data_IF_906342284517
#
_entry.id   IF_906342284517
#
_cell.length_a   1.000
_cell.length_b   1.000
_cell.length_c   1.000
_cell.angle_alpha   90.00
_cell.angle_beta   90.00
_cell.angle_gamma   90.00
#
_symmetry.space_group_name_H-M   'P 1'
#
loop_
_entity.id
_entity.type
_entity.pdbx_description
1 polymer ?
#
# COMPACT_ATOMS: atom_id res chain seq x y z
N UNK A 1 14.27 25.21 15.32
CA UNK A 1 13.78 23.40 14.84
C UNK A 1 14.51 23.08 13.64
N UNK A 2 15.69 22.08 13.60
CA UNK A 2 16.17 21.07 13.29
C UNK A 2 15.19 20.50 12.25
N UNK A 3 15.30 21.28 10.55
CA UNK A 3 14.74 21.04 9.53
C UNK A 3 14.98 19.53 8.71
N UNK A 4 13.92 18.36 8.67
CA UNK A 4 14.06 17.18 8.35
C UNK A 4 13.46 16.91 6.80
N UNK A 5 14.41 16.90 5.71
CA UNK A 5 13.61 16.66 4.30
C UNK A 5 13.88 15.14 4.37
N UNK A 6 12.35 14.60 4.03
CA UNK A 6 12.17 13.41 3.16
C UNK A 6 11.87 13.24 1.98
N UNK A 7 12.68 12.54 1.32
CA UNK A 7 12.16 12.19 -0.11
C UNK A 7 11.84 10.60 -0.27
N UNK A 8 10.82 10.73 -1.39
CA UNK A 8 9.91 9.82 -2.19
C UNK A 8 9.03 9.58 -2.95
N UNK A 9 9.41 9.41 -4.65
CA UNK A 9 9.11 9.58 -5.56
C UNK A 9 8.38 8.27 -6.22
N UNK A 10 9.53 7.57 -6.14
CA UNK A 10 8.85 6.23 -6.83
C UNK A 10 7.90 5.24 -6.31
N UNK A 11 7.50 4.37 -7.20
CA UNK A 11 6.19 3.02 -6.94
C UNK A 11 5.08 3.46 -6.21
N UNK A 12 4.71 3.75 -6.59
CA UNK A 12 2.82 4.04 -5.91
C UNK A 12 2.91 3.22 -4.74
N UNK A 13 2.82 2.10 -4.29
CA UNK A 13 3.14 1.25 -3.41
C UNK A 13 3.77 1.53 -2.34
N UNK A 14 4.95 1.99 -2.70
CA UNK A 14 6.11 2.04 -1.25
C UNK A 14 5.71 3.30 -1.20
N UNK A 15 5.16 4.04 -1.70
CA UNK A 15 4.73 5.69 -1.06
C UNK A 15 3.69 5.35 -0.21
N UNK A 16 2.53 4.66 -0.34
CA UNK A 16 2.03 4.58 0.67
C UNK A 16 2.15 3.45 1.84
N UNK A 17 3.31 2.62 1.79
CA UNK A 17 4.34 2.04 2.75
C UNK A 17 5.15 2.70 3.98
N UNK A 18 5.08 4.33 3.22
CA UNK A 18 5.98 4.70 3.89
C UNK A 18 5.31 5.88 5.19
N UNK A 19 4.12 6.04 5.00
CA UNK A 19 2.88 6.62 5.56
C UNK A 19 3.15 6.19 6.86
N UNK A 20 2.99 5.34 7.30
CA UNK A 20 2.98 4.79 9.00
C UNK A 20 4.49 4.98 9.52
N UNK A 21 5.88 5.27 8.90
CA UNK A 21 6.86 5.15 8.99
C UNK A 21 7.00 6.50 9.30
N UNK A 22 6.38 7.51 8.22
CA UNK A 22 6.60 9.04 8.65
C UNK A 22 5.83 9.35 10.00
N UNK A 23 4.71 9.34 9.76
CA UNK A 23 4.02 10.04 10.85
C UNK A 23 4.35 9.24 12.19
N UNK A 24 4.71 8.27 12.37
CA UNK A 24 5.68 7.79 13.81
C UNK A 24 6.94 8.96 14.04
N UNK A 25 7.63 8.80 12.31
CA UNK A 25 8.64 9.85 13.05
C UNK A 25 8.44 10.81 13.45
N UNK A 26 7.85 11.62 12.76
CA UNK A 26 6.84 12.62 13.37
C UNK A 26 6.47 13.32 14.79
N UNK A 27 5.62 11.98 14.98
CA UNK A 27 4.61 11.68 16.54
C UNK A 27 6.16 11.57 17.60
N UNK A 28 7.19 10.81 16.99
CA UNK A 28 8.51 10.65 18.03
C UNK A 28 9.32 11.74 18.01
N UNK A 29 8.96 12.53 17.39
CA UNK A 29 10.27 13.46 17.55
C UNK A 29 8.95 15.24 16.84
N UNK A 30 8.72 15.68 18.02
CA UNK A 30 7.51 16.70 17.80
C UNK A 30 8.72 18.13 17.90
N UNK A 31 9.74 18.11 18.01
CA UNK A 31 10.80 19.25 18.23
C UNK A 31 11.51 19.01 17.01
N UNK A 32 11.51 18.28 15.87
CA UNK A 32 11.89 18.87 14.61
C UNK A 32 10.63 18.87 13.41
N UNK A 33 11.22 19.30 12.65
CA UNK A 33 10.17 19.94 11.39
C UNK A 33 10.55 19.39 9.92
N UNK A 34 9.36 18.54 10.20
CA UNK A 34 9.60 17.48 8.74
C UNK A 34 8.84 18.27 7.35
N UNK A 35 9.69 18.11 6.16
CA UNK A 35 9.40 18.00 4.94
C UNK A 35 9.22 16.52 3.92
N UNK A 36 8.22 16.07 3.53
CA UNK A 36 8.39 15.21 2.68
C UNK A 36 7.96 15.80 1.61
N UNK A 37 8.95 15.48 0.46
CA UNK A 37 9.18 15.91 -1.23
C UNK A 37 8.47 14.51 -1.85
N UNK A 38 7.68 14.42 -2.37
CA UNK A 38 7.12 13.50 -3.32
C UNK A 38 6.14 14.63 -4.64
N UNK A 39 6.31 13.25 -5.18
CA UNK A 39 5.47 13.63 -6.70
C UNK A 39 3.65 13.95 -6.48
N UNK A 40 3.55 15.53 -7.51
CA UNK A 40 2.13 15.91 -7.17
C UNK A 40 1.18 15.34 -7.20
N UNK A 41 0.67 14.74 -7.92
CA UNK A 41 0.13 13.20 -8.05
C UNK A 41 -0.06 12.44 -6.58
N UNK A 42 1.04 12.67 -5.63
CA UNK A 42 0.80 11.79 -4.56
C UNK A 42 0.63 12.43 -3.03
N UNK A 43 0.40 13.53 -3.67
CA UNK A 43 0.54 14.66 -2.39
C UNK A 43 -1.05 14.51 -1.55
N UNK A 44 -2.26 14.14 -2.41
CA UNK A 44 -3.19 14.33 -1.80
C UNK A 44 -3.45 12.40 -0.96
N UNK A 45 -2.35 11.65 -1.03
CA UNK A 45 -2.67 10.43 -0.32
C UNK A 45 -2.20 10.60 0.79
N UNK A 46 -1.39 11.71 1.59
CA UNK A 46 -1.28 12.06 2.94
C UNK A 46 -2.49 13.03 3.45
N UNK A 47 -3.43 12.05 4.08
CA UNK A 47 -4.42 12.52 4.70
C UNK A 47 -3.79 12.43 6.13
N UNK A 48 -4.72 13.50 7.04
CA UNK A 48 -4.23 14.06 8.00
C UNK A 48 -2.90 14.13 8.74
N UNK A 49 -1.99 14.97 8.10
CA UNK A 49 -0.54 15.09 8.57
C UNK A 49 -0.47 15.17 9.71
N UNK A 50 0.36 14.43 10.51
CA UNK A 50 0.87 15.23 11.56
C UNK A 50 1.15 16.94 11.85
N UNK A 51 1.08 17.89 12.75
CA UNK A 51 1.77 19.24 12.70
C UNK A 51 3.00 19.76 12.65
N UNK A 52 3.59 18.99 12.30
CA UNK A 52 5.03 18.73 12.21
C UNK A 52 5.66 18.32 10.97
N UNK A 53 4.73 18.07 10.11
CA UNK A 53 4.96 17.28 8.30
C UNK A 53 4.15 18.39 7.10
N UNK A 54 5.14 18.99 6.94
CA UNK A 54 4.79 19.91 5.46
C UNK A 54 4.84 18.62 4.38
N UNK A 55 4.22 18.66 3.43
CA UNK A 55 3.99 18.02 2.06
C UNK A 55 4.38 18.93 1.27
N UNK A 56 5.50 18.83 0.22
CA UNK A 56 5.67 19.38 -0.66
C UNK A 56 5.26 18.70 -2.35
N UNK A 57 5.03 19.21 -3.07
CA UNK A 57 5.03 18.54 -4.79
C UNK A 57 6.40 18.94 -5.46
N UNK A 58 7.10 17.73 -6.26
CA UNK A 58 8.04 17.92 -7.10
C UNK A 58 7.55 16.72 -7.94
N UNK A 59 8.25 17.94 -9.36
CA UNK A 59 8.66 17.41 -10.59
C UNK A 59 9.81 16.37 -10.26
N UNK A 60 9.99 14.72 -10.40
CA UNK A 60 11.47 14.46 -10.56
C UNK A 60 12.01 14.61 -11.94
N UNK A 61 11.17 14.13 -13.05
CA UNK A 61 10.99 13.85 -14.05
C UNK A 61 12.44 14.96 -14.53
N UNK A 62 12.46 15.84 -14.69
CA UNK A 62 13.41 16.79 -15.00
C UNK A 62 15.01 16.82 -14.15
N UNK A 63 15.54 15.46 -13.34
CA UNK A 63 16.77 15.24 -12.70
C UNK A 63 16.60 13.96 -12.96
N UNK A 64 18.39 13.83 -14.05
CA UNK A 64 18.74 12.80 -14.37
C UNK A 64 20.05 12.13 -14.40
N UNK A 65 20.48 11.11 -13.92
CA UNK A 65 21.79 11.07 -13.62
C UNK A 65 23.12 12.12 -12.71
N UNK A 66 23.65 12.00 -12.52
CA UNK A 66 24.76 12.55 -12.04
C UNK A 66 24.57 14.14 -11.56
N UNK A 67 24.13 15.10 -12.93
CA UNK A 67 24.10 16.23 -12.80
C UNK A 67 22.61 16.60 -12.45
N UNK A 68 21.90 16.10 -12.40
CA UNK A 68 20.64 16.04 -12.39
C UNK A 68 20.35 15.69 -10.63
N UNK A 69 21.13 15.02 -9.88
CA UNK A 69 21.56 14.80 -8.54
C UNK A 69 21.86 15.55 -7.67
N UNK A 70 22.36 16.29 -8.19
CA UNK A 70 23.14 18.06 -7.97
C UNK A 70 22.69 18.94 -7.92
N UNK A 71 21.52 18.97 -9.08
CA UNK A 71 20.26 19.78 -9.15
C UNK A 71 19.30 19.80 -8.35
N UNK A 72 18.90 18.46 -8.11
CA UNK A 72 18.27 18.15 -7.08
C UNK A 72 18.41 18.18 -5.37
N UNK A 73 19.68 18.38 -5.15
CA UNK A 73 20.14 18.55 -4.30
C UNK A 73 20.29 20.25 -3.87
N UNK A 74 21.05 20.90 -4.70
CA UNK A 74 20.81 22.42 -4.69
C UNK A 74 19.17 23.05 -4.72
N UNK A 75 18.39 22.26 -5.08
CA UNK A 75 16.87 22.88 -5.49
C UNK A 75 16.37 22.41 -3.63
N UNK A 76 16.75 21.51 -3.21
CA UNK A 76 16.38 20.71 -1.75
C UNK A 76 17.05 21.43 -0.71
N UNK A 77 18.41 22.08 -1.17
CA UNK A 77 19.11 22.58 -0.24
C UNK A 77 18.68 24.50 0.01
N UNK A 78 18.27 24.99 -1.14
CA UNK A 78 17.85 26.32 -1.53
C UNK A 78 16.37 26.70 -1.20
N UNK A 79 15.50 25.68 -1.52
CA UNK A 79 13.66 25.87 -0.89
C UNK A 79 13.76 25.71 0.80
N UNK A 80 14.42 24.31 1.16
CA UNK A 80 14.14 23.45 2.74
C UNK A 80 15.45 23.91 3.78
N UNK A 81 16.47 24.36 2.88
CA UNK A 81 17.75 24.58 3.77
C UNK A 81 17.57 23.24 5.08
N UNK A 82 17.96 21.75 4.09
CA UNK A 82 17.42 20.87 5.71
C UNK A 82 19.32 20.20 6.45
N UNK A 83 18.65 20.40 7.40
CA UNK A 83 19.88 20.01 8.66
C UNK A 83 19.79 18.56 8.71
N UNK A 84 18.92 17.67 7.86
CA UNK A 84 18.94 16.35 7.69
C UNK A 84 18.08 15.77 6.77
N UNK A 85 18.68 15.09 5.79
CA UNK A 85 18.01 14.25 4.37
C UNK A 85 17.87 12.87 4.75
N UNK A 86 16.87 12.47 4.49
CA UNK A 86 16.51 10.92 4.78
C UNK A 86 15.64 10.64 2.84
N UNK A 87 16.56 10.38 2.46
CA UNK A 87 16.51 9.86 0.99
C UNK A 87 15.67 8.18 0.58
N UNK A 88 14.00 8.04 0.49
CA UNK A 88 13.38 6.36 1.24
C UNK A 88 13.40 5.89 -0.29
N UNK A 89 14.14 6.47 -1.01
CA UNK A 89 14.57 5.65 -2.88
C UNK A 89 15.38 4.75 -2.75
N UNK A 90 15.36 3.63 -3.25
CA UNK A 90 16.65 2.68 -3.65
C UNK A 90 17.80 2.81 -4.54
N UNK A 91 17.27 4.15 -5.22
CA UNK A 91 17.96 4.04 -6.81
C UNK A 91 19.25 4.44 -6.69
N UNK A 92 20.49 4.28 -7.03
CA UNK A 92 21.64 4.96 -7.37
C UNK A 92 21.44 5.99 -6.84
N UNK A 93 20.99 6.85 -7.68
CA UNK A 93 20.39 8.41 -8.20
C UNK A 93 20.61 8.38 -6.43
N UNK A 94 19.06 8.42 -6.00
CA UNK A 94 19.42 9.28 -4.60
C UNK A 94 20.24 8.90 -3.67
N UNK A 95 21.33 7.53 -3.72
CA UNK A 95 22.39 7.99 -2.99
C UNK A 95 23.40 8.67 -3.28
N UNK A 96 23.26 9.51 -4.49
CA UNK A 96 24.69 10.45 -4.67
C UNK A 96 23.97 11.55 -4.42
N UNK A 97 22.90 11.72 -4.33
CA UNK A 97 22.01 13.08 -3.16
C UNK A 97 22.06 13.04 -1.94
N UNK A 98 22.31 11.90 -1.55
CA UNK A 98 22.55 11.92 0.16
C UNK A 98 23.95 11.96 0.31
N UNK A 99 24.68 11.86 -0.94
CA UNK A 99 26.28 11.88 -0.88
C UNK A 99 26.57 13.34 -1.19
N UNK A 100 25.49 14.36 -1.94
CA UNK A 100 25.80 15.66 -2.16
C UNK A 100 25.72 16.10 -0.92
N UNK A 101 24.46 16.04 0.06
CA UNK A 101 23.91 15.96 0.98
C UNK A 101 25.06 16.40 1.87
N UNK A 102 25.52 15.10 2.48
CA UNK A 102 26.74 14.97 3.03
C UNK A 102 27.74 15.47 3.27
N UNK A 103 28.26 16.18 1.28
CA UNK A 103 29.25 17.17 1.62
C UNK A 103 29.64 18.24 1.80
N UNK A 104 28.19 18.66 1.59
CA UNK A 104 27.05 20.01 2.06
C UNK A 104 27.17 20.05 3.66
N UNK A 105 27.33 19.41 4.53
CA UNK A 105 26.95 19.54 5.88
C UNK A 105 25.99 18.99 6.20
N UNK A 106 25.23 18.34 5.63
CA UNK A 106 24.15 18.18 6.02
C UNK A 106 24.39 16.58 6.27
N UNK A 107 23.53 16.57 7.22
CA UNK A 107 23.37 14.85 7.67
C UNK A 107 22.59 14.49 6.81
N UNK A 108 22.84 13.14 6.28
CA UNK A 108 22.00 12.55 4.84
C UNK A 108 21.99 10.70 5.06
N UNK A 109 21.30 10.41 4.71
CA UNK A 109 20.49 8.65 4.83
C UNK A 109 19.85 8.47 3.43
N UNK A 110 21.04 7.54 2.95
CA UNK A 110 19.77 6.52 1.85
C UNK A 110 19.60 5.21 2.24
N UNK A 111 18.31 4.83 1.79
CA UNK A 111 17.36 3.26 1.35
C UNK A 111 18.63 2.76 1.01
N UNK A 112 18.86 1.11 1.59
CA UNK A 112 19.25 0.21 0.91
C UNK A 112 18.63 -0.87 0.57
N UNK A 113 19.17 -1.49 -0.64
CA UNK A 113 18.58 -2.27 -1.26
C UNK A 113 18.09 -3.37 -0.38
N UNK A 114 17.35 -4.40 -0.60
CA UNK A 114 17.26 -5.56 0.68
C UNK A 114 18.04 -6.46 0.07
N UNK A 115 18.73 -7.03 1.12
CA UNK A 115 20.27 -7.88 0.76
C UNK A 115 19.34 -9.28 1.03
N UNK A 116 19.76 -10.04 0.42
CA UNK A 116 19.59 -11.77 0.23
C UNK A 116 17.71 -11.71 -0.51
N UNK A 117 17.65 -11.00 -1.17
CA UNK A 117 15.81 -11.12 -1.62
C UNK A 117 15.86 -12.38 -3.19
N UNK A 118 17.57 -12.67 -3.71
CA UNK A 118 17.88 -13.87 -4.30
C UNK A 118 17.71 -14.77 -4.19
N UNK A 119 18.30 -14.92 -2.51
CA UNK A 119 17.89 -16.79 -2.19
C UNK A 119 16.22 -16.96 -1.81
N UNK A 120 15.72 -15.74 -1.25
CA UNK A 120 14.31 -16.09 -1.37
C UNK A 120 13.26 -16.47 -3.03
N UNK A 121 13.89 -16.01 -3.77
CA UNK A 121 13.45 -16.08 -5.41
C UNK A 121 13.77 -17.27 -6.26
N UNK A 122 15.24 -17.92 -5.45
CA UNK A 122 15.51 -19.06 -6.92
C UNK A 122 15.06 -19.94 -6.68
N UNK A 123 15.33 -20.48 -8.12
CA UNK A 123 14.15 -22.24 -8.71
C UNK A 123 14.39 -23.11 -7.71
N UNK A 124 15.53 -23.44 -7.37
CA UNK A 124 16.50 -24.79 -6.70
C UNK A 124 17.32 -24.23 -5.40
N UNK A 125 16.99 -24.63 -4.64
CA UNK A 125 17.97 -24.43 -3.16
C UNK A 125 17.21 -23.16 -2.74
N UNK A 126 15.64 -22.76 -2.20
CA UNK A 126 15.18 -21.47 -2.03
C UNK A 126 15.75 -21.37 -0.77
N UNK A 127 15.74 -20.40 0.11
CA UNK A 127 16.11 -19.94 1.50
C UNK A 127 14.35 -19.65 1.89
N UNK A 128 14.07 -20.39 2.48
CA UNK A 128 12.13 -19.50 2.76
C UNK A 128 12.82 -19.05 4.28
N UNK A 129 13.56 -17.81 4.54
CA UNK A 129 13.25 -16.86 5.60
C UNK A 129 12.99 -15.19 4.93
N UNK A 130 12.14 -15.05 6.28
CA UNK A 130 11.52 -13.60 5.65
C UNK A 130 12.55 -12.83 5.54
N UNK A 131 12.49 -11.57 4.52
CA UNK A 131 13.01 -10.13 4.45
C UNK A 131 12.72 -9.47 5.34
N UNK A 132 13.59 -8.46 5.84
CA UNK A 132 13.17 -7.47 6.54
C UNK A 132 12.44 -6.67 5.90
N UNK A 133 10.82 -6.19 6.38
CA UNK A 133 10.05 -5.59 5.83
C UNK A 133 10.22 -4.25 5.55
N UNK A 134 9.55 -3.73 4.23
CA UNK A 134 9.96 -2.51 3.93
C UNK A 134 9.74 -1.36 4.76
N UNK A 135 8.77 -1.30 5.89
CA UNK A 135 8.87 -0.37 6.83
C UNK A 135 9.82 -0.54 7.51
N UNK A 136 10.36 -2.08 8.13
CA UNK A 136 11.42 -1.84 8.98
C UNK A 136 12.96 -1.05 8.27
N UNK A 137 12.91 -1.07 6.86
CA UNK A 137 13.97 -0.91 6.33
C UNK A 137 14.12 1.37 6.22
N UNK A 138 12.77 1.09 6.30
CA UNK A 138 12.82 2.63 6.27
C UNK A 138 12.95 3.67 7.60
N UNK A 139 12.34 2.98 8.54
CA UNK A 139 12.75 2.98 10.09
C UNK A 139 14.42 3.15 10.21
N UNK A 140 14.98 2.14 9.65
CA UNK A 140 16.71 1.99 9.89
C UNK A 140 17.00 3.57 8.53
N UNK A 141 16.56 3.86 7.60
CA UNK A 141 17.16 4.98 7.14
C UNK A 141 17.00 6.44 8.06
N UNK A 142 15.80 6.20 8.77
CA UNK A 142 15.94 7.22 9.86
C UNK A 142 17.00 7.00 11.02
N UNK A 143 17.07 6.17 11.53
CA UNK A 143 17.98 5.67 12.50
C UNK A 143 19.09 6.05 12.11
N UNK A 144 19.79 5.63 11.05
CA UNK A 144 21.52 5.90 10.30
C UNK A 144 21.47 7.62 10.82
N UNK A 145 20.69 8.58 10.51
CA UNK A 145 20.64 9.89 10.74
C UNK A 145 20.66 10.80 12.19
N UNK A 146 20.23 9.61 13.21
CA UNK A 146 19.72 9.52 14.59
C UNK A 146 18.62 10.21 14.85
N UNK A 147 17.55 9.60 13.95
CA UNK A 147 15.68 9.91 14.26
C UNK A 147 15.24 8.76 14.84
N UNK A 148 14.83 8.64 15.63
CA UNK A 148 14.43 7.63 16.82
C UNK A 148 12.81 7.45 15.53
N UNK A 149 12.21 6.02 15.41
CA UNK A 149 11.17 6.03 15.06
C UNK A 149 10.43 5.04 15.94
N UNK A 150 9.59 5.27 17.21
CA UNK A 150 8.65 4.29 17.59
C UNK A 150 7.69 4.44 16.77
N UNK A 151 6.61 3.10 16.97
CA UNK A 151 5.47 2.83 16.16
C UNK A 151 4.01 3.89 17.04
N UNK A 152 3.97 4.35 16.70
CA UNK A 152 2.57 5.70 16.91
C UNK A 152 1.56 5.71 16.03
N UNK A 153 1.80 5.62 14.54
CA UNK A 153 0.80 5.18 13.40
C UNK A 153 -0.19 4.36 14.11
N UNK A 154 -1.81 5.13 14.04
CA UNK A 154 -2.61 4.07 14.70
C UNK A 154 -4.11 4.09 13.22
N UNK A 155 -3.70 4.28 12.37
CA UNK A 155 -4.33 4.81 11.16
C UNK A 155 -4.12 6.21 10.53
N UNK A 156 -4.77 6.61 9.68
CA UNK A 156 -5.29 7.72 8.93
C UNK A 156 -6.18 8.64 9.76
N UNK A 157 -6.78 7.55 10.76
CA UNK A 157 -8.33 8.40 10.89
C UNK A 157 -8.12 7.79 12.11
N UNK A 158 -6.83 7.88 13.38
CA UNK A 158 -6.98 7.35 14.42
C UNK A 158 -7.45 5.89 14.53
N UNK A 159 -7.20 5.51 15.78
CA UNK A 159 -7.59 4.14 15.89
C UNK A 159 -9.53 3.83 16.11
N UNK A 160 -9.91 3.05 14.87
CA UNK A 160 -11.40 2.82 14.45
C UNK A 160 -12.07 3.75 14.33
N UNK A 161 -11.17 5.11 13.73
CA UNK A 161 -12.14 6.42 13.33
C UNK A 161 -12.10 5.84 11.52
N UNK A 162 -13.33 6.97 11.48
CA UNK A 162 -13.42 6.59 9.92
C UNK A 162 -13.24 8.30 9.33
N UNK A 163 -13.00 8.35 8.26
CA UNK A 163 -12.73 9.54 7.07
C UNK A 163 -14.36 10.62 7.03
N UNK A 164 -14.30 11.39 6.25
CA UNK A 164 -15.12 12.21 6.17
C UNK A 164 -16.02 11.28 5.43
N UNK A 165 -17.67 11.21 5.19
CA UNK A 165 -18.11 10.64 4.63
C UNK A 165 -18.82 11.57 3.21
N UNK A 166 -19.04 12.96 3.72
CA UNK A 166 -19.00 13.69 2.42
C UNK A 166 -18.10 13.47 1.22
N UNK A 167 -17.05 13.08 1.59
CA UNK A 167 -16.36 12.70 0.27
C UNK A 167 -16.60 11.61 -0.60
N UNK A 168 -17.28 10.91 -0.08
CA UNK A 168 -17.89 10.04 -1.33
C UNK A 168 -18.99 9.71 -1.33
N UNK A 169 -20.08 10.90 -0.91
CA UNK A 169 -21.81 10.97 -0.66
C UNK A 169 -22.16 11.10 -2.19
N UNK A 170 -21.35 10.96 -3.44
CA UNK A 170 -22.06 11.04 -4.58
C UNK A 170 -21.80 9.78 -5.49
N UNK A 171 -21.63 9.05 -4.44
CA UNK A 171 -21.22 7.20 -4.72
C UNK A 171 -22.37 6.68 -4.05
N UNK A 172 -22.38 7.31 -2.32
CA UNK A 172 -23.28 6.22 -1.19
C UNK A 172 -23.59 7.11 0.10
N UNK A 173 -24.56 7.11 0.16
CA UNK A 173 -24.70 7.56 1.67
C UNK A 173 -24.07 6.77 2.86
N UNK A 174 -23.73 7.26 4.09
CA UNK A 174 -22.89 6.47 4.96
C UNK A 174 -23.16 5.61 5.66
N UNK A 175 -22.50 4.31 5.56
CA UNK A 175 -23.69 3.04 6.18
C UNK A 175 -24.44 3.29 7.75
N UNK A 176 -25.59 2.69 7.10
CA UNK A 176 -26.05 2.56 8.97
C UNK A 176 -25.48 1.42 9.70
N UNK A 177 -26.06 1.03 10.44
CA UNK A 177 -25.35 0.40 11.88
C UNK A 177 -25.51 -1.28 11.23
N UNK A 178 -26.82 -1.48 10.82
CA UNK A 178 -26.59 -3.20 10.26
C UNK A 178 -26.26 -2.82 9.25
N UNK A 179 -25.68 -2.51 8.03
CA UNK A 179 -24.97 -2.88 6.66
C UNK A 179 -23.72 -3.34 7.10
N UNK A 180 -23.74 -4.24 6.05
CA UNK A 180 -22.17 -4.78 5.80
C UNK A 180 -21.89 -4.47 4.81
N UNK A 181 -20.57 -3.82 4.75
CA UNK A 181 -19.18 -3.37 3.37
C UNK A 181 -18.33 -4.07 3.23
N UNK A 182 -18.22 -4.70 1.97
CA UNK A 182 -17.63 -5.58 1.37
C UNK A 182 -16.58 -4.96 0.53
N UNK A 183 -15.26 -4.43 0.61
CA UNK A 183 -14.58 -4.54 -0.49
C UNK A 183 -14.08 -5.19 -1.38
N UNK A 184 -13.93 -5.01 -2.75
CA UNK A 184 -13.01 -6.02 -3.70
C UNK A 184 -12.66 -5.17 -4.18
N UNK A 185 -10.91 -5.95 -4.83
CA UNK A 185 -9.95 -5.39 -5.75
C UNK A 185 -9.58 -6.57 -5.85
N UNK A 186 -10.08 -6.69 -7.17
CA UNK A 186 -9.31 -7.79 -7.86
C UNK A 186 -8.65 -7.96 -8.54
N UNK A 187 -8.00 -6.40 -8.66
CA UNK A 187 -6.82 -6.93 -10.29
C UNK A 187 -5.54 -6.42 -9.52
N UNK A 188 -4.28 -6.79 -9.89
CA UNK A 188 -3.03 -6.85 -9.89
C UNK A 188 -1.66 -6.07 -10.81
N UNK A 189 -0.59 -4.98 -10.99
CA UNK A 189 -0.37 -4.86 -12.22
C UNK A 189 0.27 -5.94 -12.79
N UNK A 190 0.67 -7.27 -12.11
CA UNK A 190 1.58 -7.76 -12.66
C UNK A 190 0.66 -9.60 -12.54
N UNK A 191 0.47 -9.88 -13.69
CA UNK A 191 0.15 -11.26 -13.72
C UNK A 191 0.24 -12.54 -12.62
N UNK A 192 1.63 -12.24 -12.34
CA UNK A 192 2.17 -13.36 -10.98
C UNK A 192 1.03 -12.99 -9.66
N UNK A 193 0.31 -11.78 -9.80
CA UNK A 193 -0.55 -11.76 -8.95
C UNK A 193 -1.93 -11.63 -9.14
N UNK A 194 -2.21 -11.49 -10.56
CA UNK A 194 -3.74 -11.54 -10.66
C UNK A 194 -4.42 -12.72 -10.71
N UNK A 195 -4.93 -13.03 -10.08
CA UNK A 195 -6.59 -13.45 -9.50
C UNK A 195 -6.95 -13.75 -11.08
N UNK A 196 -7.94 -14.77 -11.63
CA UNK A 196 -8.44 -14.85 -12.49
C UNK A 196 -9.63 -13.72 -12.60
N UNK A 197 -10.38 -12.88 -13.12
CA UNK A 197 -11.14 -12.08 -12.78
C UNK A 197 -12.54 -13.53 -12.80
N UNK A 198 -12.75 -13.89 -13.62
CA UNK A 198 -13.93 -14.99 -13.25
C UNK A 198 -13.96 -15.69 -12.42
N UNK A 199 -13.19 -15.93 -11.81
CA UNK A 199 -12.97 -16.61 -9.94
C UNK A 199 -13.43 -15.55 -8.90
N UNK A 200 -13.05 -14.33 -9.06
CA UNK A 200 -13.16 -13.34 -8.72
C UNK A 200 -14.69 -13.00 -8.39
N UNK A 201 -15.22 -13.22 -9.47
CA UNK A 201 -16.53 -12.95 -9.88
C UNK A 201 -17.88 -13.92 -9.36
N UNK A 202 -16.91 -15.17 -9.28
CA UNK A 202 -17.73 -16.29 -8.41
C UNK A 202 -18.04 -15.82 -7.21
N UNK A 203 -16.55 -15.64 -6.26
CA UNK A 203 -16.54 -14.76 -4.99
C UNK A 203 -17.79 -13.45 -4.86
N UNK A 204 -18.17 -12.39 -5.46
CA UNK A 204 -19.01 -11.77 -5.52
C UNK A 204 -20.32 -12.52 -5.71
N UNK A 205 -20.73 -13.60 -6.34
CA UNK A 205 -21.92 -14.31 -6.58
C UNK A 205 -22.85 -15.04 -4.71
N UNK A 206 -20.92 -15.47 -4.65
CA UNK A 206 -21.50 -16.36 -3.14
C UNK A 206 -21.57 -15.16 -2.23
N UNK A 207 -21.01 -14.10 -2.05
CA UNK A 207 -21.16 -13.54 -1.23
C UNK A 207 -22.90 -12.41 -0.99
N UNK A 208 -23.08 -12.82 -2.34
CA UNK A 208 -24.38 -11.84 -3.05
C UNK A 208 -25.66 -12.99 -2.08
N UNK A 209 -25.09 -14.29 -2.41
CA UNK A 209 -26.22 -14.87 -2.32
C UNK A 209 -26.27 -15.30 -0.80
N UNK A 210 -24.81 -15.20 0.13
CA UNK A 210 -25.05 -15.92 1.91
C UNK A 210 -25.10 -14.76 2.29
N UNK A 211 -24.83 -13.58 2.13
CA UNK A 211 -24.38 -12.53 2.77
C UNK A 211 -25.66 -11.09 2.51
N UNK A 212 -26.52 -11.60 3.58
CA UNK A 212 -27.84 -10.53 3.26
C UNK A 212 -27.71 -8.68 3.82
N UNK A 213 -28.24 -8.31 2.81
CA UNK A 213 -27.66 -6.84 2.77
C UNK A 213 -26.76 -6.31 2.61
N UNK A 214 -25.38 -6.99 2.09
CA UNK A 214 -24.67 -6.84 1.94
C UNK A 214 -24.55 -5.76 0.61
N UNK A 215 -23.20 -4.97 0.35
CA UNK A 215 -23.14 -3.91 -0.16
C UNK A 215 -21.24 -4.09 -0.57
N UNK A 216 -20.97 -4.16 -1.67
CA UNK A 216 -19.92 -4.89 -2.40
C UNK A 216 -19.55 -3.00 -2.89
N UNK A 217 -18.17 -2.92 -2.87
CA UNK A 217 -17.61 -1.74 -3.62
C UNK A 217 -16.29 -2.34 -4.57
N UNK A 218 -16.41 -2.28 -5.29
CA UNK A 218 -15.58 -2.52 -6.44
C UNK A 218 -14.63 -1.76 -6.79
N UNK A 219 -13.30 -2.00 -6.44
CA UNK A 219 -11.90 -1.08 -6.64
C UNK A 219 -11.15 -1.95 -7.44
N UNK A 220 -10.72 -0.47 -8.42
CA UNK A 220 -9.51 -0.63 -9.55
C UNK A 220 -9.21 0.90 -10.08
N UNK A 221 -8.11 0.47 -11.71
CA UNK A 221 -7.84 2.30 -11.37
C UNK A 221 -7.51 1.98 -12.63
N UNK A 222 -6.73 0.95 -13.56
CA UNK A 222 -6.90 0.91 -15.17
C UNK A 222 -8.14 1.07 -15.91
N UNK A 223 -7.68 1.38 -17.23
CA UNK A 223 -9.03 1.44 -18.16
C UNK A 223 -9.87 0.15 -18.39
N UNK A 224 -9.04 -0.99 -18.97
CA UNK A 224 -9.77 -2.31 -18.73
C UNK A 224 -10.22 -2.72 -17.27
N UNK A 225 -9.78 -2.28 -16.39
CA UNK A 225 -10.28 -2.67 -14.91
C UNK A 225 -11.27 -2.35 -14.59
N UNK A 226 -11.73 -0.87 -15.17
CA UNK A 226 -13.24 -0.46 -15.25
C UNK A 226 -13.99 -1.02 -15.58
N UNK A 227 -13.93 -1.44 -16.76
CA UNK A 227 -14.88 -1.95 -17.88
C UNK A 227 -15.39 -3.41 -17.46
N UNK A 228 -14.75 -3.92 -17.00
CA UNK A 228 -15.08 -5.31 -15.81
C UNK A 228 -15.42 -4.63 -14.73
N UNK A 229 -15.00 -3.97 -13.80
CA UNK A 229 -16.14 -3.76 -12.58
C UNK A 229 -17.30 -2.72 -13.54
N UNK A 230 -17.67 -1.91 -13.82
CA UNK A 230 -18.72 -1.83 -14.00
C UNK A 230 -19.60 -2.66 -14.91
N UNK A 231 -19.29 -3.42 -15.94
CA UNK A 231 -19.99 -4.78 -16.12
C UNK A 231 -20.18 -5.68 -14.42
N UNK A 232 -19.49 -5.84 -14.00
CA UNK A 232 -19.57 -6.24 -12.29
C UNK A 232 -21.18 -5.74 -11.69
N UNK A 233 -20.84 -4.68 -11.52
CA UNK A 233 -22.05 -3.37 -10.75
C UNK A 233 -22.99 -3.67 -11.61
N UNK A 234 -23.77 -3.94 -12.72
CA UNK A 234 -24.45 -3.81 -13.60
C UNK A 234 -24.95 -5.24 -13.81
N UNK A 235 -24.04 -6.61 -13.30
CA UNK A 235 -24.97 -7.70 -13.25
C UNK A 235 -25.33 -8.38 -11.54
N UNK A 236 -24.41 -7.89 -10.76
CA UNK A 236 -25.10 -7.60 -9.27
C UNK A 236 -25.50 -6.72 -8.49
N UNK A 237 -26.93 -6.66 -7.84
CA UNK A 237 -27.70 -6.06 -7.41
C UNK A 237 -26.82 -4.85 -6.16
N UNK A 238 -26.12 -6.03 -4.96
CA UNK A 238 -25.56 -5.46 -4.33
C UNK A 238 -24.20 -5.06 -4.82
N UNK A 239 -23.45 -4.87 -5.70
CA UNK A 239 -22.34 -4.00 -6.22
C UNK A 239 -22.28 -2.80 -6.67
N UNK A 240 -21.52 -2.25 -6.38
CA UNK A 240 -21.24 -0.49 -6.99
C UNK A 240 -19.41 -0.34 -7.31
N UNK A 241 -19.77 0.41 -8.24
CA UNK A 241 -17.98 0.93 -8.91
C UNK A 241 -18.08 1.81 -8.39
N UNK A 242 -17.19 2.36 -7.35
CA UNK A 242 -16.67 3.84 -6.97
C UNK A 242 -15.61 4.65 -8.17
N UNK A 243 -15.16 3.58 -8.83
CA UNK A 243 -14.29 3.73 -10.00
C UNK A 243 -14.58 5.31 -11.24
N UNK A 244 -15.93 5.08 -10.91
CA UNK A 244 -16.79 5.55 -12.56
C UNK A 244 -16.92 7.41 -11.58
N UNK A 245 -16.40 7.67 -10.23
CA UNK A 245 -16.53 8.62 -9.75
C UNK A 245 -15.20 9.84 -9.73
N UNK A 246 -14.04 8.85 -10.28
CA UNK A 246 -13.15 9.50 -10.43
C UNK A 246 -12.11 9.93 -8.78
N UNK A 247 -12.97 9.60 -7.80
CA UNK A 247 -12.60 10.01 -6.54
C UNK A 247 -11.27 10.24 -6.42
N UNK A 248 -10.77 10.59 -5.75
CA UNK A 248 -9.13 11.24 -5.20
C UNK A 248 -8.96 10.51 -3.90
N UNK A 249 -7.41 10.34 -3.84
CA UNK A 249 -7.49 9.83 -2.23
C UNK A 249 -7.81 9.97 -1.34
N UNK A 250 -8.12 11.11 -0.80
CA UNK A 250 -8.98 11.27 0.29
C UNK A 250 -10.57 11.21 0.34
N UNK A 251 -11.22 10.70 -1.17
CA UNK A 251 -12.73 9.81 -0.86
C UNK A 251 -12.53 8.65 -1.24
N UNK A 252 -11.60 8.37 -2.03
CA UNK A 252 -11.34 6.63 -1.83
C UNK A 252 -10.60 6.29 -0.28
N UNK A 253 -10.07 6.46 0.69
CA UNK A 253 -9.49 6.48 1.50
C UNK A 253 -10.88 6.74 2.87
N UNK A 254 -11.27 7.79 2.56
CA UNK A 254 -12.62 7.68 3.38
C UNK A 254 -13.45 6.53 3.23
N UNK A 255 -14.19 6.20 2.43
CA UNK A 255 -14.51 5.25 1.55
C UNK A 255 -14.51 3.92 1.97
N UNK A 256 -13.00 3.46 1.70
CA UNK A 256 -11.97 2.53 2.57
C UNK A 256 -12.11 2.47 4.04
N UNK A 257 -12.62 3.06 4.59
CA UNK A 257 -12.51 3.52 6.50
C UNK A 257 -13.72 2.44 6.74
N UNK A 258 -14.69 2.46 6.01
CA UNK A 258 -16.05 2.18 6.28
C UNK A 258 -16.40 0.79 5.51
N UNK A 259 -15.42 0.01 5.30
CA UNK A 259 -15.85 -0.93 4.58
C UNK A 259 -15.39 -1.97 6.40
N UNK A 260 -16.00 -3.37 6.57
CA UNK A 260 -15.88 -4.32 7.28
C UNK A 260 -14.57 -5.17 6.98
N UNK A 261 -14.51 -5.41 5.87
CA UNK A 261 -13.31 -5.98 5.31
C UNK A 261 -13.01 -5.88 3.63
N UNK A 262 -11.92 -5.96 3.58
CA UNK A 262 -11.29 -5.78 1.98
C UNK A 262 -10.67 -7.03 1.59
N UNK A 263 -11.27 -7.55 0.53
CA UNK A 263 -10.26 -9.08 -0.40
C UNK A 263 -9.88 -8.26 -1.77
N UNK A 264 -8.37 -8.27 -1.58
CA UNK A 264 -7.57 -8.27 -2.62
C UNK A 264 -6.35 -8.84 -3.06
N UNK A 265 -5.50 -8.18 -3.96
CA UNK A 265 -4.38 -9.22 -4.27
C UNK A 265 -3.09 -8.30 -3.68
N UNK A 266 -2.15 -8.85 -3.51
CA UNK A 266 -1.00 -7.89 -3.45
C UNK A 266 -0.62 -7.15 -3.83
N UNK A 267 -1.50 -6.02 -4.04
CA UNK A 267 -1.73 -4.54 -4.38
C UNK A 267 -1.57 -3.59 -3.63
N UNK A 268 -1.26 -2.48 -4.20
CA UNK A 268 -1.78 -1.06 -4.17
C UNK A 268 -2.80 -0.80 -2.50
N UNK A 269 -4.18 -1.62 -3.04
CA UNK A 269 -5.00 -1.51 -2.26
C UNK A 269 -4.89 -2.24 -0.59
N UNK A 270 -4.33 -3.06 -1.07
CA UNK A 270 -4.13 -3.98 0.66
C UNK A 270 -3.49 -2.84 1.22
N UNK A 271 -2.68 -2.07 0.82
CA UNK A 271 -2.08 -1.15 1.61
C UNK A 271 -2.75 -0.06 1.72
N UNK A 272 -3.79 0.56 0.40
CA UNK A 272 -4.74 1.56 1.72
C UNK A 272 -5.08 1.31 2.30
N UNK A 273 -5.83 -0.07 2.28
CA UNK A 273 -7.15 -0.09 3.22
C UNK A 273 -5.95 -0.41 4.50
N UNK A 274 -4.91 -1.06 4.65
CA UNK A 274 -4.50 -1.10 5.76
C UNK A 274 -3.66 -0.05 6.74
N UNK A 275 -4.19 1.63 5.69
CA UNK A 275 -3.54 2.85 6.67
C UNK A 275 -5.01 3.12 7.37
N UNK A 276 -5.90 3.11 6.96
CA UNK A 276 -7.27 2.99 7.70
C UNK A 276 -8.03 2.11 8.45
N UNK A 277 -7.22 1.46 8.77
CA UNK A 277 -7.14 0.11 9.40
C UNK A 277 -8.26 -1.06 9.18
N UNK A 278 -8.86 -0.84 8.16
CA UNK A 278 -9.83 -1.96 7.59
C UNK A 278 -9.06 -3.31 7.62
N UNK A 279 -9.67 -4.36 8.15
CA UNK A 279 -8.97 -5.95 8.17
C UNK A 279 -9.08 -6.41 6.13
N UNK A 280 -7.93 -6.58 6.05
CA UNK A 280 -7.70 -7.21 4.44
C UNK A 280 -7.25 -8.93 4.17
N UNK A 281 -8.46 -9.07 3.52
CA UNK A 281 -8.20 -10.98 3.29
C UNK A 281 -7.17 -10.62 1.70
N UNK A 282 -6.23 -11.09 1.72
CA UNK A 282 -4.81 -10.77 0.53
C UNK A 282 -4.65 -12.23 0.14
N UNK A 283 -4.82 -12.08 -1.43
CA UNK A 283 -4.34 -13.20 -2.12
C UNK A 283 -2.80 -12.80 -2.64
N UNK A 284 -2.02 -14.18 -2.61
CA UNK A 284 -0.52 -14.48 -3.05
C UNK A 284 -0.33 -15.40 -4.11
N UNK A 285 -0.01 -14.74 -5.21
CA UNK A 285 0.64 -15.95 -6.25
C UNK A 285 2.11 -15.86 -6.31
N UNK A 286 2.66 -15.53 -7.28
CA UNK A 286 4.68 -15.58 -7.61
C UNK A 286 5.10 -14.81 -6.14
N UNK A 287 4.22 -13.88 -5.90
CA UNK A 287 5.10 -13.48 -4.30
C UNK A 287 4.71 -14.08 -3.19
N UNK A 288 5.44 -13.43 -2.28
CA UNK A 288 5.35 -14.28 -0.78
C UNK A 288 5.20 -12.90 0.81
N UNK A 289 4.53 -13.16 1.41
CA UNK A 289 4.78 -11.95 2.40
C UNK A 289 5.99 -12.13 3.24
N UNK A 290 6.99 -13.25 2.84
CA UNK A 290 8.03 -13.05 3.38
C UNK A 290 9.14 -12.42 2.25
N UNK A 291 8.79 -11.59 1.20
CA UNK A 291 9.91 -10.54 0.44
C UNK A 291 9.01 -8.96 1.03
N UNK A 292 8.50 -9.07 2.37
CA UNK A 292 8.57 -7.79 3.01
C UNK A 292 7.44 -6.89 2.96
N UNK A 293 6.87 -7.14 1.76
CA UNK A 293 5.77 -6.10 1.41
C UNK A 293 4.25 -6.65 1.78
N UNK A 294 3.98 -6.73 3.21
CA UNK A 294 2.54 -7.38 3.83
C UNK A 294 2.14 -6.27 4.35
N UNK A 295 0.53 -5.91 3.93
CA UNK A 295 -0.04 -4.36 4.66
C UNK A 295 0.25 -4.61 6.49
N UNK A 296 0.00 -3.26 6.66
CA UNK A 296 0.28 -2.92 8.01
C UNK A 296 -0.57 -3.12 8.77
N UNK A 297 -0.37 -3.90 10.11
CA UNK A 297 -0.92 -4.53 11.42
C UNK A 297 -1.98 -6.08 10.72
N UNK A 298 -1.51 -6.18 8.95
CA UNK A 298 -2.80 -7.17 8.91
C UNK A 298 -2.31 -8.26 9.21
N UNK A 299 -3.34 -9.23 9.68
CA UNK A 299 -3.43 -10.20 10.15
C UNK A 299 -2.58 -11.51 9.25
N UNK A 300 -1.74 -12.13 9.83
CA UNK A 300 -1.20 -13.92 9.10
C UNK A 300 -2.34 -14.77 8.59
N UNK A 301 -3.74 -14.82 9.08
CA UNK A 301 -4.85 -15.87 9.08
C UNK A 301 -5.83 -15.12 8.05
N UNK A 302 -5.29 -13.66 7.21
CA UNK A 302 -5.89 -13.15 6.65
C UNK A 302 -5.19 -13.01 5.11
N UNK A 303 -4.25 -14.16 4.91
CA UNK A 303 -3.52 -14.20 3.75
C UNK A 303 -3.29 -15.42 3.60
N UNK A 304 -4.15 -15.52 2.04
CA UNK A 304 -4.53 -17.05 1.10
C UNK A 304 -3.58 -17.13 0.19
N UNK A 305 -3.07 -17.88 -0.11
CA UNK A 305 -2.27 -18.61 -0.50
C UNK A 305 -2.16 -20.27 -0.71
N UNK A 306 -1.55 -20.77 -1.95
CA UNK A 306 -1.16 -21.95 -1.65
C UNK A 306 0.58 -22.57 -1.60
N UNK A 307 0.73 -23.53 -0.71
CA UNK A 307 2.21 -24.05 -0.62
C UNK A 307 2.65 -25.01 -1.79
N UNK A 308 3.75 -24.04 -2.41
CA UNK A 308 4.13 -24.45 -3.39
C UNK A 308 5.13 -24.52 -3.75
N UNK A 309 6.45 -25.18 -3.95
CA UNK A 309 7.78 -25.39 -4.17
C UNK A 309 8.42 -24.17 -5.03
N UNK A 310 7.83 -23.56 -5.67
CA UNK A 310 8.31 -22.84 -6.81
C UNK A 310 8.11 -21.35 -5.70
N UNK A 311 6.93 -21.29 -5.42
CA UNK A 311 6.94 -19.68 -4.16
C UNK A 311 7.54 -19.54 -3.58
N UNK A 312 8.32 -17.96 -3.11
CA UNK A 312 7.94 -17.27 -4.59
C UNK A 312 8.68 -17.31 -5.30
N UNK A 313 8.86 -17.24 -7.05
CA UNK A 313 9.04 -17.32 -8.12
C UNK A 313 9.52 -15.67 -8.26
N UNK A 314 9.05 -14.70 -7.61
CA UNK A 314 9.29 -13.41 -8.42
C UNK A 314 9.27 -12.20 -7.09
N UNK A 315 10.03 -11.41 -6.81
CA UNK A 315 9.99 -10.27 -5.79
C UNK A 315 8.72 -9.47 -5.81
N UNK A 316 8.22 -9.10 -7.08
CA UNK A 316 7.24 -8.04 -7.43
C UNK A 316 6.12 -9.05 -8.18
N UNK A 317 6.49 -10.35 -9.00
CA UNK A 317 4.99 -10.86 -9.78
C UNK A 317 5.37 -10.69 -10.84
N UNK A 318 6.40 -9.91 -11.28
CA UNK A 318 6.74 -9.46 -13.00
C UNK A 318 7.59 -10.28 -13.97
N UNK A 319 7.55 -11.61 -12.98
CA UNK A 319 8.11 -12.63 -13.72
C UNK A 319 7.02 -13.39 -14.50
N UNK A 320 7.47 -14.36 -15.56
CA UNK A 320 6.29 -14.99 -16.31
C UNK A 320 6.46 -16.42 -15.43
N UNK A 321 5.60 -17.14 -15.40
CA UNK A 321 5.41 -18.73 -15.00
C UNK A 321 6.11 -19.37 -15.33
N UNK A 322 7.39 -20.24 -14.59
CA UNK A 322 7.89 -21.36 -15.79
C UNK A 322 6.99 -22.32 -15.79
N UNK A 323 5.40 -22.87 -14.87
CA UNK A 323 4.18 -23.63 -14.92
C UNK A 323 3.82 -23.57 -16.42
N UNK A 324 3.66 -21.61 -16.53
CA UNK A 324 2.52 -21.14 -17.22
C UNK A 324 1.03 -21.19 -17.22
N UNK A 325 0.83 -21.65 -16.09
CA UNK A 325 -0.55 -21.87 -15.69
C UNK A 325 -0.83 -20.91 -14.62
N UNK A 326 0.23 -20.45 -13.80
CA UNK A 326 -0.14 -19.66 -12.62
C UNK A 326 -1.06 -20.18 -11.45
N UNK A 327 -0.90 -21.80 -11.37
CA UNK A 327 -1.40 -22.38 -10.56
C UNK A 327 -1.03 -22.02 -9.45
N UNK A 328 -0.47 -21.22 -8.52
CA UNK A 328 -0.63 -20.75 -7.41
C UNK A 328 -1.64 -19.60 -6.90
N UNK A 329 -2.50 -19.41 -7.77
CA UNK A 329 -3.68 -18.56 -7.92
C UNK A 329 -4.85 -19.11 -8.96
N UNK A 330 -4.52 -19.68 -9.99
CA UNK A 330 -5.91 -20.04 -10.24
C UNK A 330 -6.64 -21.55 -9.74
N UNK A 331 -5.67 -22.25 -8.72
CA UNK A 331 -6.14 -23.28 -8.16
C UNK A 331 -7.10 -22.85 -6.60
N UNK A 332 -6.74 -21.20 -6.34
CA UNK A 332 -7.53 -20.87 -5.50
C UNK A 332 -9.21 -21.22 -5.56
N UNK A 333 -9.96 -21.69 -4.91
CA UNK A 333 -10.92 -21.86 -4.73
C UNK A 333 -12.33 -20.73 -4.53
N UNK A 334 -13.03 -20.20 -5.28
CA UNK A 334 -13.62 -19.02 -4.50
C UNK A 334 -14.25 -19.13 -3.69
N UNK A 335 -14.88 -20.56 -3.45
CA UNK A 335 -15.84 -20.67 -2.21
C UNK A 335 -15.10 -20.55 -1.14
N UNK A 336 -13.59 -20.75 -0.81
CA UNK A 336 -12.68 -20.59 -0.14
C UNK A 336 -12.39 -19.36 0.14
N UNK A 337 -11.83 -18.14 -0.56
CA UNK A 337 -12.35 -16.35 -0.48
C UNK A 337 -13.71 -16.32 0.21
N UNK A 338 -14.94 -16.50 -0.31
CA UNK A 338 -15.91 -15.97 0.39
C UNK A 338 -16.20 -17.01 1.72
N UNK A 339 -15.89 -17.85 2.09
CA UNK A 339 -15.89 -18.35 3.48
C UNK A 339 -15.14 -17.25 4.21
N UNK A 340 -13.68 -17.21 3.61
CA UNK A 340 -12.67 -16.38 4.61
C UNK A 340 -13.58 -15.15 5.12
N UNK A 341 -14.18 -14.77 3.65
CA UNK A 341 -14.95 -13.06 4.07
C UNK A 341 -16.14 -13.38 4.97
N UNK A 342 -16.45 -14.41 4.94
CA UNK A 342 -18.09 -14.73 5.75
C UNK A 342 -17.57 -14.70 7.24
N UNK A 343 -16.48 -15.56 7.33
CA UNK A 343 -15.59 -15.80 8.83
C UNK A 343 -15.00 -14.25 9.62
N UNK A 344 -14.80 -13.33 8.74
CA UNK A 344 -14.10 -11.86 9.43
C UNK A 344 -15.32 -10.82 9.15
N UNK A 345 -16.52 -11.22 8.80
CA UNK A 345 -17.96 -10.34 9.00
C UNK A 345 -18.23 -10.69 10.63
N UNK A 346 -18.27 -12.33 10.41
CA UNK A 346 -18.77 -13.38 11.53
C UNK A 346 -18.08 -12.86 12.75
N UNK A 347 -16.83 -12.43 13.16
CA UNK A 347 -15.83 -12.00 14.18
C UNK A 347 -16.28 -10.75 14.46
N UNK A 348 -16.42 -9.69 13.70
CA UNK A 348 -16.98 -8.74 13.99
C UNK A 348 -18.19 -8.62 15.20
N UNK A 349 -19.28 -9.53 15.03
CA UNK A 349 -20.32 -9.27 15.56
C UNK A 349 -19.96 -9.31 16.83
N UNK A 350 -19.19 -10.35 17.14
CA UNK A 350 -18.39 -11.04 18.50
C UNK A 350 -17.61 -9.62 19.24
N UNK A 351 -17.28 -8.44 18.57
CA UNK A 351 -16.63 -7.52 19.65
C UNK A 351 -17.46 -6.55 19.39
N UNK A 352 -18.52 -6.29 19.05
CA UNK A 352 -19.53 -5.02 19.33
C UNK A 352 -20.16 -5.60 20.74
#
# INVERSE_FOLDING_TARGET
MQRVVITKFREFTDVIMTVPVIYSACASNPHLDFVLVTRPSLVSLFVNPPENLQIEALDINGYKGSGGALKLWKRLEADFRPDILVCLNTSAFFRLVALRARLSGCKASALKSAPHYRCLIRRNNKVMLPLLSTRARYREAFFRVGIAVQEHFKGLYGENGHGDPQLFASITPPPEASEIWVGIAPFAKHRGKAYPPELMEEVLDIIEKEVKGVKVFLFGGGEGEREILTQWAERHECAMSPVQARLGFPAELSLLSFLDVLVTMDSANMHLASLVGVPVITLWGATHPYCGYKGWHQKESATIQLPMPCRPCSLFGDKDCHRGDYHCLTAIKPRFIADKIIGALASRNNHQ
#
